data_IF_131570780424
#
_entry.id   IF_131570780424
#
_cell.length_a   1.000
_cell.length_b   1.000
_cell.length_c   1.000
_cell.angle_alpha   90.00
_cell.angle_beta   90.00
_cell.angle_gamma   90.00
#
_symmetry.space_group_name_H-M   'P 1'
#
loop_
_entity.id
_entity.type
_entity.pdbx_description
1 polymer ?
#
# COMPACT_ATOMS: atom_id res chain seq x y z
N UNK A 1 2.79 21.07 27.34
CA UNK A 1 2.13 21.50 26.15
C UNK A 1 0.46 21.57 26.04
N UNK A 2 -0.17 22.58 25.29
CA UNK A 2 -1.15 23.60 25.75
C UNK A 2 -1.95 24.02 24.58
N UNK A 3 -2.98 24.04 24.03
CA UNK A 3 -3.81 24.20 23.21
C UNK A 3 -3.80 25.72 22.79
N UNK A 4 -3.10 26.15 21.87
CA UNK A 4 -3.27 27.51 21.54
C UNK A 4 -4.31 28.83 21.97
N UNK A 5 -5.00 28.24 21.75
CA UNK A 5 -6.64 29.07 21.99
C UNK A 5 -7.38 28.90 23.15
N UNK A 6 -7.14 27.81 23.64
CA UNK A 6 -8.11 27.50 24.58
C UNK A 6 -7.39 27.25 26.26
N UNK A 7 -5.66 27.49 25.94
CA UNK A 7 -5.10 27.46 27.26
C UNK A 7 -5.28 26.03 27.71
N UNK A 8 -5.63 24.94 27.28
CA UNK A 8 -6.10 23.30 28.17
C UNK A 8 -4.94 22.79 28.02
N UNK A 9 -4.63 21.85 29.04
CA UNK A 9 -3.31 20.93 28.49
C UNK A 9 -3.44 19.93 27.73
N UNK A 10 -3.19 19.17 26.67
CA UNK A 10 -3.01 18.53 25.34
C UNK A 10 -2.31 17.33 26.40
N UNK A 11 -3.04 16.04 26.29
CA UNK A 11 -2.62 14.88 26.78
C UNK A 11 -2.35 13.70 25.15
N UNK A 12 -1.44 12.56 25.22
CA UNK A 12 -1.18 11.83 24.37
C UNK A 12 -0.29 12.72 23.07
N UNK A 13 -0.02 13.79 23.19
CA UNK A 13 1.15 14.38 22.29
C UNK A 13 2.43 14.01 21.99
N UNK A 14 2.85 13.40 20.91
CA UNK A 14 3.70 12.77 20.72
C UNK A 14 4.65 13.84 20.52
N UNK A 15 6.16 13.62 21.24
CA UNK A 15 7.12 14.74 21.78
C UNK A 15 8.85 13.90 21.04
N UNK A 16 9.22 14.25 19.89
CA UNK A 16 9.99 13.11 19.43
C UNK A 16 11.29 14.18 19.02
N UNK A 17 13.02 13.84 19.36
CA UNK A 17 13.97 14.50 18.52
C UNK A 17 13.89 15.19 17.30
N UNK A 18 14.03 15.87 16.94
CA UNK A 18 14.36 16.22 15.20
C UNK A 18 15.30 15.51 14.50
N UNK A 19 16.03 15.32 15.02
CA UNK A 19 17.73 14.73 14.37
C UNK A 19 17.20 12.94 14.74
N UNK A 20 16.75 12.62 15.81
CA UNK A 20 16.58 11.26 15.70
C UNK A 20 15.32 10.74 16.25
N UNK A 21 14.27 9.97 15.75
CA UNK A 21 13.21 9.71 16.13
C UNK A 21 12.34 8.75 16.85
N UNK A 22 14.22 7.93 17.48
CA UNK A 22 13.91 7.08 18.61
C UNK A 22 13.84 7.83 19.70
N UNK A 23 14.37 9.25 20.20
CA UNK A 23 13.97 9.43 21.41
C UNK A 23 12.42 10.04 20.98
N UNK A 24 11.55 9.66 21.70
CA UNK A 24 10.02 9.67 21.63
C UNK A 24 9.44 9.73 23.16
N UNK A 25 8.47 10.52 23.32
CA UNK A 25 7.69 10.28 24.35
C UNK A 25 6.51 11.17 24.45
N UNK A 26 5.29 10.36 25.07
CA UNK A 26 3.80 11.43 25.36
C UNK A 26 3.85 12.57 26.11
N UNK A 27 2.85 12.96 26.06
CA UNK A 27 2.38 14.03 27.08
C UNK A 27 1.43 13.88 27.88
N UNK A 28 1.72 14.05 29.28
CA UNK A 28 0.48 13.31 30.14
C UNK A 28 -0.55 13.91 30.32
N UNK A 29 -1.74 13.79 31.53
CA UNK A 29 -3.17 14.47 31.37
C UNK A 29 -2.93 15.98 31.51
N UNK A 30 -1.75 16.24 31.92
CA UNK A 30 -1.58 17.83 32.37
C UNK A 30 -0.70 18.48 31.46
N UNK A 31 -0.09 17.93 30.03
CA UNK A 31 0.39 18.23 29.37
C UNK A 31 1.78 18.40 29.74
N UNK A 32 2.50 17.60 30.55
CA UNK A 32 3.74 17.54 30.58
C UNK A 32 4.61 16.80 30.25
N UNK A 33 5.92 16.43 29.99
CA UNK A 33 6.85 15.36 29.67
C UNK A 33 7.75 15.60 29.98
N UNK A 34 8.64 14.11 29.88
CA UNK A 34 9.71 14.34 30.17
C UNK A 34 10.72 12.89 29.39
N UNK A 35 11.68 13.62 28.17
CA UNK A 35 12.14 12.93 27.12
C UNK A 35 13.61 13.06 27.70
N UNK A 36 14.52 11.45 27.32
CA UNK A 36 15.70 11.41 27.73
C UNK A 36 16.38 11.60 26.45
N UNK A 37 17.33 12.66 26.48
CA UNK A 37 18.10 12.81 24.77
C UNK A 37 19.57 12.89 25.19
N UNK A 38 20.57 12.36 24.60
CA UNK A 38 21.59 12.95 24.67
C UNK A 38 22.34 14.42 24.12
N UNK A 39 23.01 14.82 24.67
CA UNK A 39 23.54 15.95 24.80
C UNK A 39 23.64 16.82 23.71
N UNK A 40 23.49 16.16 22.23
CA UNK A 40 23.77 16.77 21.04
C UNK A 40 22.60 17.06 20.50
N UNK A 41 21.59 16.65 21.28
CA UNK A 41 20.44 17.04 20.20
C UNK A 41 19.52 18.29 21.20
N UNK A 42 19.17 19.44 20.02
CA UNK A 42 19.16 20.86 20.53
C UNK A 42 17.34 20.79 20.09
N UNK A 43 16.51 20.38 19.53
CA UNK A 43 15.51 20.29 18.86
C UNK A 43 14.44 19.17 19.19
N UNK A 44 13.07 19.34 19.24
CA UNK A 44 12.27 18.84 19.51
C UNK A 44 11.38 18.80 18.51
N UNK A 45 10.95 17.70 17.75
CA UNK A 45 9.69 17.99 17.01
C UNK A 45 8.30 17.49 17.72
N UNK A 46 7.47 17.94 17.01
CA UNK A 46 5.77 17.77 17.81
C UNK A 46 4.97 17.53 16.82
N UNK A 47 4.37 16.43 16.86
CA UNK A 47 3.29 16.44 15.28
C UNK A 47 1.89 15.88 16.20
N UNK A 48 1.08 16.27 16.55
CA UNK A 48 -0.51 15.26 16.62
C UNK A 48 -1.15 15.87 16.00
N UNK A 49 -2.52 15.03 15.46
CA UNK A 49 -3.60 15.22 14.39
C UNK A 49 -4.44 16.74 15.58
N UNK A 50 -5.13 17.05 14.32
CA UNK A 50 -5.92 18.38 14.03
C UNK A 50 -4.92 19.80 14.49
N UNK A 51 -3.51 19.65 14.85
CA UNK A 51 -2.83 20.48 15.30
C UNK A 51 -1.81 20.94 14.24
N UNK A 52 -1.36 22.15 14.10
CA UNK A 52 -0.29 22.44 13.02
C UNK A 52 1.21 21.97 13.84
N UNK A 53 2.30 20.98 12.83
CA UNK A 53 3.57 20.60 13.43
C UNK A 53 4.25 21.89 14.46
N UNK A 54 4.70 21.18 15.48
CA UNK A 54 5.44 22.72 15.97
C UNK A 54 7.35 22.22 16.15
N UNK A 55 8.19 22.93 15.77
CA UNK A 55 9.49 22.55 16.12
C UNK A 55 10.01 23.45 16.55
N UNK A 56 10.76 22.91 18.21
CA UNK A 56 10.88 23.54 19.38
C UNK A 56 12.71 23.49 19.63
N UNK A 57 13.16 24.33 19.40
CA UNK A 57 14.68 24.67 19.97
C UNK A 57 15.12 24.51 21.19
N UNK A 58 15.64 24.18 21.88
CA UNK A 58 16.14 24.27 23.08
C UNK A 58 17.78 24.29 23.74
N UNK A 59 18.20 25.00 24.78
CA UNK A 59 19.53 25.31 24.61
C UNK A 59 19.65 24.67 26.03
N UNK A 60 19.01 24.28 27.11
CA UNK A 60 18.81 24.12 28.45
C UNK A 60 18.04 23.00 28.58
N UNK A 61 18.15 21.92 29.83
CA UNK A 61 17.13 21.07 30.56
C UNK A 61 15.87 20.91 30.39
N UNK A 62 15.57 22.18 30.31
CA UNK A 62 13.96 22.99 30.44
C UNK A 62 13.33 23.25 29.14
N UNK A 63 12.66 22.71 28.85
CA UNK A 63 11.99 23.00 26.98
C UNK A 63 11.16 24.13 27.42
N UNK A 64 10.77 25.27 26.71
CA UNK A 64 9.98 26.36 26.78
C UNK A 64 8.26 26.20 26.76
N UNK A 65 7.31 26.41 27.30
CA UNK A 65 5.89 25.98 27.22
C UNK A 65 5.77 25.96 25.77
N UNK A 66 5.00 25.16 25.41
CA UNK A 66 4.60 24.91 23.54
C UNK A 66 3.20 25.20 23.80
N UNK A 67 2.68 26.16 23.07
CA UNK A 67 1.48 26.71 22.49
C UNK A 67 0.81 25.88 20.84
N UNK A 68 0.13 24.59 21.06
CA UNK A 68 0.09 24.22 19.53
C UNK A 68 -1.39 25.18 18.86
N UNK A 69 -1.33 25.90 18.11
CA UNK A 69 -2.24 25.68 17.18
C UNK A 69 -2.97 25.18 16.45
N UNK A 70 -4.01 25.05 16.82
CA UNK A 70 -5.50 23.87 15.92
C UNK A 70 -5.00 24.73 14.73
N UNK A 71 -5.41 23.92 13.61
CA UNK A 71 -5.36 24.40 12.08
C UNK A 71 -6.15 23.01 11.51
N UNK A 72 -6.62 23.61 10.20
CA UNK A 72 -6.89 22.86 9.27
C UNK A 72 -5.17 22.55 8.72
N UNK A 73 -4.79 21.00 8.37
CA UNK A 73 -3.56 20.76 8.30
C UNK A 73 -2.96 21.46 6.80
N UNK A 74 -2.99 22.89 6.77
CA UNK A 74 -2.38 23.45 5.55
C UNK A 74 -1.08 23.69 6.18
N UNK A 75 0.05 22.83 5.73
CA UNK A 75 0.98 23.12 5.56
C UNK A 75 1.59 23.73 4.54
N UNK A 76 0.88 24.82 4.17
CA UNK A 76 1.38 25.98 2.98
C UNK A 76 2.11 26.92 3.43
N UNK A 77 1.96 26.99 4.81
CA UNK A 77 2.87 28.14 5.14
C UNK A 77 3.72 28.29 6.56
N UNK A 78 3.56 26.95 7.02
CA UNK A 78 4.15 27.21 8.31
C UNK A 78 5.52 27.50 8.50
N UNK A 79 6.51 27.54 7.66
CA UNK A 79 7.32 28.61 7.55
C UNK A 79 8.12 29.23 6.53
N UNK A 80 8.69 30.26 6.30
CA UNK A 80 9.32 30.37 4.67
C UNK A 80 10.41 29.77 4.14
N UNK A 81 10.75 28.81 4.95
CA UNK A 81 12.04 27.75 4.63
C UNK A 81 11.34 25.85 4.27
N UNK A 82 9.88 26.06 4.36
CA UNK A 82 9.56 24.95 4.09
C UNK A 82 8.49 24.77 3.18
N UNK A 83 9.58 24.50 2.12
CA UNK A 83 9.17 24.56 0.53
C UNK A 83 9.57 22.76 0.12
N UNK A 84 8.96 21.88 1.46
CA UNK A 84 9.37 20.74 1.84
C UNK A 84 7.56 20.04 1.54
N UNK A 85 7.47 20.06 0.72
CA UNK A 85 5.84 19.49 0.69
C UNK A 85 5.78 17.75 0.69
N UNK A 86 6.73 17.52 1.48
CA UNK A 86 6.65 15.99 1.93
C UNK A 86 5.54 15.97 3.18
N UNK A 87 5.06 14.75 2.65
CA UNK A 87 4.15 14.25 3.87
C UNK A 87 4.53 12.45 4.01
N UNK A 88 4.62 12.94 5.78
CA UNK A 88 4.86 11.45 6.00
C UNK A 88 3.86 10.76 6.99
N UNK A 89 3.25 9.43 6.48
CA UNK A 89 2.35 8.63 7.36
C UNK A 89 3.08 7.68 8.07
N UNK A 90 2.70 7.84 9.00
CA UNK A 90 2.88 6.78 10.25
C UNK A 90 2.45 5.45 10.35
N UNK A 91 3.03 4.18 10.49
CA UNK A 91 2.36 2.94 10.28
C UNK A 91 2.21 2.02 11.51
N UNK A 92 0.80 3.15 12.27
CA UNK A 92 0.92 2.50 13.40
C UNK A 92 -0.04 1.08 13.74
N UNK A 93 -1.10 1.28 13.14
CA UNK A 93 -1.50 -0.24 13.09
C UNK A 93 -2.15 -0.28 11.83
N UNK A 94 -1.17 -1.28 10.68
CA UNK A 94 -1.42 -1.46 9.57
C UNK A 94 -3.40 -2.67 8.86
N UNK A 95 -3.72 -1.99 8.37
CA UNK A 95 -4.76 -3.10 8.07
C UNK A 95 -4.83 -4.04 6.95
N UNK A 96 -3.61 -3.71 6.11
CA UNK A 96 -3.68 -4.60 4.95
C UNK A 96 -2.22 -5.46 4.64
N UNK A 97 -2.37 -6.08 4.00
CA UNK A 97 -1.56 -7.20 3.91
C UNK A 97 -0.44 -6.45 2.85
N UNK A 98 -0.36 -5.28 2.01
CA UNK A 98 1.07 -4.94 1.16
C UNK A 98 1.09 -3.30 2.22
N UNK A 99 2.33 -3.02 1.74
CA UNK A 99 2.68 -1.65 2.31
C UNK A 99 2.06 -0.60 1.31
N UNK A 100 1.78 -1.07 0.19
CA UNK A 100 1.24 0.11 -0.85
C UNK A 100 -0.14 0.24 -0.51
N UNK A 101 -0.85 -0.77 0.10
CA UNK A 101 -2.47 -0.73 -0.34
C UNK A 101 -2.54 0.57 1.10
N UNK A 102 -1.53 0.38 2.43
CA UNK A 102 -1.20 1.57 3.83
C UNK A 102 -1.37 2.87 2.74
N UNK A 103 -0.14 2.95 2.07
CA UNK A 103 0.16 4.12 1.38
C UNK A 103 -0.88 5.08 0.77
N UNK A 104 -2.12 3.86 -0.07
CA UNK A 104 -2.72 4.42 -0.60
C UNK A 104 -4.08 5.35 0.13
N UNK A 105 -4.11 4.44 1.08
CA UNK A 105 -5.31 5.17 2.30
C UNK A 105 -4.26 6.55 2.91
N UNK A 106 -3.44 6.12 3.39
CA UNK A 106 -2.52 7.47 3.99
C UNK A 106 -2.04 8.55 3.55
N UNK A 107 -1.37 8.68 1.95
CA UNK A 107 -0.43 9.53 1.30
C UNK A 107 -1.63 9.75 0.24
N UNK A 108 -2.92 9.68 -0.14
CA UNK A 108 -3.90 9.92 -0.52
C UNK A 108 -3.52 11.98 -1.20
N UNK A 109 -3.07 12.10 -1.97
CA UNK A 109 -3.35 13.22 -2.78
C UNK A 109 -1.95 13.85 -3.14
N UNK A 110 -0.70 12.95 -2.29
CA UNK A 110 0.90 12.84 -2.30
C UNK A 110 1.21 11.81 -3.44
N UNK A 111 0.79 11.08 -3.06
CA UNK A 111 1.25 9.63 -4.21
C UNK A 111 -0.30 9.22 -4.53
N UNK A 112 -0.06 8.83 -5.80
CA UNK A 112 -1.15 8.20 -6.40
C UNK A 112 -0.94 6.85 -6.56
N UNK A 113 -1.24 5.97 -6.13
CA UNK A 113 -1.13 4.33 -6.15
C UNK A 113 -2.34 3.96 -7.08
N UNK A 114 -1.94 2.92 -7.86
CA UNK A 114 -2.90 2.45 -9.26
C UNK A 114 -2.34 1.08 -8.97
N UNK A 115 -3.40 0.34 -8.40
CA UNK A 115 -3.45 -1.13 -8.37
C UNK A 115 -4.58 -1.70 -9.52
N UNK A 116 -4.13 -2.61 -10.28
CA UNK A 116 -4.30 -3.19 -11.71
C UNK A 116 -5.81 -4.45 -11.51
N UNK A 117 -5.25 -4.74 -10.48
CA UNK A 117 -5.69 -6.14 -9.90
C UNK A 117 -6.12 -6.62 -8.61
N UNK A 118 -6.43 -7.52 -8.01
CA UNK A 118 -7.01 -8.32 -6.97
C UNK A 118 -5.46 -9.30 -6.26
N UNK A 119 -5.12 -9.49 -7.53
CA UNK A 119 -3.92 -10.75 -7.23
C UNK A 119 -3.09 -10.42 -5.93
N UNK A 120 -3.28 -11.54 -5.05
CA UNK A 120 -1.50 -11.31 -4.22
C UNK A 120 -0.25 -11.50 -4.77
N UNK A 121 0.18 -10.65 -4.47
CA UNK A 121 1.86 -10.07 -4.66
C UNK A 121 2.01 -9.99 -6.37
N UNK A 122 0.93 -8.88 -6.65
CA UNK A 122 0.83 -8.04 -6.84
C UNK A 122 1.53 -6.40 -7.17
N UNK A 123 2.23 -6.08 -8.00
CA UNK A 123 2.93 -4.40 -7.57
C UNK A 123 1.89 -3.41 -8.43
N UNK A 124 1.71 -2.53 -7.51
CA UNK A 124 1.00 -1.23 -8.01
C UNK A 124 1.93 -0.43 -9.04
N UNK A 125 1.33 0.42 -9.55
CA UNK A 125 1.73 2.03 -10.44
C UNK A 125 1.79 2.65 -9.75
N UNK A 126 2.81 3.66 -9.16
CA UNK A 126 3.00 4.73 -8.10
C UNK A 126 3.54 6.22 -9.04
N UNK A 127 2.87 7.33 -8.98
CA UNK A 127 3.55 8.33 -8.78
C UNK A 127 2.80 9.47 -8.08
N UNK A 128 4.25 10.51 -7.84
CA UNK A 128 4.33 11.55 -7.38
C UNK A 128 3.80 12.88 -7.38
N UNK A 129 4.44 13.22 -9.12
CA UNK A 129 4.02 14.05 -9.57
C UNK A 129 3.13 14.21 -10.64
N UNK A 130 2.56 12.88 -10.82
CA UNK A 130 1.65 12.25 -11.77
C UNK A 130 2.50 11.74 -12.84
N UNK A 131 1.89 11.05 -14.04
CA UNK A 131 2.59 10.86 -15.29
C UNK A 131 3.40 11.67 -15.82
N UNK A 132 4.92 12.32 -16.14
CA UNK A 132 5.57 13.09 -16.65
C UNK A 132 6.18 12.47 -17.67
N UNK A 133 6.21 11.13 -18.38
CA UNK A 133 6.97 10.86 -19.43
C UNK A 133 6.10 9.84 -19.63
N UNK A 134 6.34 9.89 -21.56
CA UNK A 134 5.48 7.98 -21.81
C UNK A 134 6.40 6.97 -22.17
N UNK A 135 7.58 7.20 -22.79
CA UNK A 135 8.92 6.74 -22.80
C UNK A 135 9.89 6.54 -21.82
N UNK A 136 9.65 6.74 -20.87
CA UNK A 136 10.79 6.56 -19.70
C UNK A 136 9.92 6.50 -18.52
N UNK A 137 10.43 6.34 -17.31
CA UNK A 137 10.28 5.43 -16.22
C UNK A 137 9.45 6.70 -15.62
N UNK A 138 8.22 6.34 -15.20
CA UNK A 138 7.29 7.87 -14.72
C UNK A 138 7.26 7.59 -13.07
N UNK A 139 7.80 6.40 -12.17
CA UNK A 139 7.24 5.98 -11.14
C UNK A 139 8.62 6.68 -9.61
N UNK A 140 8.49 6.88 -8.88
CA UNK A 140 9.08 7.46 -7.74
C UNK A 140 10.33 6.49 -7.34
N UNK A 141 11.69 7.02 -6.47
CA UNK A 141 12.75 6.27 -6.28
C UNK A 141 12.27 5.54 -4.80
N UNK A 142 11.98 4.33 -5.12
CA UNK A 142 11.68 3.67 -3.22
C UNK A 142 13.44 3.18 -2.77
N UNK A 143 13.44 4.19 -1.73
CA UNK A 143 14.23 3.70 -0.61
C UNK A 143 13.86 3.06 0.48
N UNK A 144 14.45 1.99 0.67
CA UNK A 144 14.24 1.34 2.46
C UNK A 144 15.30 1.03 3.25
N UNK A 145 15.05 2.27 4.01
CA UNK A 145 16.43 1.76 5.27
C UNK A 145 17.42 2.60 4.61
N UNK A 146 17.35 3.29 3.76
CA UNK A 146 18.83 4.24 2.91
C UNK A 146 19.09 3.33 1.62
N UNK A 147 18.38 1.74 1.51
CA UNK A 147 18.84 1.18 0.78
C UNK A 147 17.87 1.54 -1.15
N UNK A 148 18.43 1.61 -1.93
CA UNK A 148 17.27 1.73 -3.74
C UNK A 148 17.08 0.74 -4.10
N UNK A 149 15.92 0.63 -3.85
CA UNK A 149 14.77 -0.39 -4.85
C UNK A 149 14.79 0.07 -6.15
N UNK A 150 14.99 -0.49 -7.32
CA UNK A 150 15.02 0.00 -8.40
C UNK A 150 13.21 -0.91 -8.91
N UNK A 151 12.35 -0.27 -9.23
CA UNK A 151 11.02 -0.26 -9.28
C UNK A 151 10.42 -0.44 -10.67
N UNK A 152 11.39 -0.27 -11.63
CA UNK A 152 11.66 -0.64 -12.59
C UNK A 152 12.13 -2.12 -13.41
N UNK A 153 13.65 -1.62 -12.73
CA UNK A 153 13.94 -3.25 -13.83
C UNK A 153 13.98 -4.50 -13.15
N UNK A 154 13.86 -4.40 -11.18
CA UNK A 154 14.00 -5.23 -10.81
C UNK A 154 12.60 -5.87 -10.74
N UNK A 155 11.93 -5.18 -10.77
CA UNK A 155 10.46 -6.19 -10.92
C UNK A 155 10.36 -7.05 -12.55
N UNK A 156 10.01 -7.95 -12.22
CA UNK A 156 9.29 -9.13 -13.22
C UNK A 156 8.54 -9.05 -14.22
N UNK A 157 7.78 -8.87 -15.27
CA UNK A 157 6.58 -8.86 -15.69
C UNK A 157 5.69 -10.31 -15.62
N UNK A 158 4.81 -10.18 -14.84
CA UNK A 158 3.85 -11.50 -15.36
C UNK A 158 3.04 -11.59 -16.20
N UNK A 159 2.08 -10.49 -16.75
CA UNK A 159 1.81 -10.05 -18.72
C UNK A 159 1.81 -8.83 -18.37
N UNK A 160 1.93 -8.32 -19.49
CA UNK A 160 1.87 -6.80 -20.04
C UNK A 160 1.14 -6.32 -19.13
N UNK A 161 2.07 -5.25 -18.53
CA UNK A 161 1.32 -3.84 -17.49
C UNK A 161 0.90 -4.89 -15.82
N UNK A 162 1.26 -5.72 -15.90
CA UNK A 162 1.10 -6.87 -14.77
C UNK A 162 2.62 -7.16 -14.29
N UNK A 163 2.98 -6.48 -12.91
CA UNK A 163 4.67 -6.48 -12.51
C UNK A 163 4.73 -7.61 -11.42
N UNK A 164 5.15 -8.39 -10.54
CA UNK A 164 5.39 -8.57 -8.92
C UNK A 164 5.46 -7.53 -7.94
N UNK A 165 5.49 -7.33 -7.14
CA UNK A 165 5.52 -6.10 -6.03
C UNK A 165 7.04 -6.62 -5.10
N UNK A 166 7.87 -5.72 -5.29
CA UNK A 166 9.12 -5.92 -4.46
C UNK A 166 9.07 -5.57 -3.11
N UNK A 167 7.90 -4.91 -2.93
CA UNK A 167 7.53 -4.43 -1.61
C UNK A 167 6.73 -5.83 -0.50
N UNK A 168 6.28 -6.73 -1.48
CA UNK A 168 5.91 -8.35 -0.09
C UNK A 168 6.80 -8.59 0.06
N UNK A 169 8.49 -7.90 0.30
CA UNK A 169 8.97 -8.69 1.48
C UNK A 169 9.06 -7.97 2.85
N UNK A 170 8.86 -6.72 2.99
CA UNK A 170 8.39 -5.74 3.87
C UNK A 170 7.20 -6.54 4.31
N UNK A 171 6.50 -6.60 5.70
CA UNK A 171 5.35 -6.90 6.66
C UNK A 171 5.47 -5.10 6.51
N UNK A 172 3.86 -4.60 6.46
CA UNK A 172 3.19 -3.43 6.89
C UNK A 172 3.57 -3.12 8.55
N UNK A 173 3.42 -4.34 9.38
CA UNK A 173 3.86 -4.21 10.58
C UNK A 173 5.06 -3.83 10.99
N UNK A 174 5.82 -3.94 9.91
CA UNK A 174 7.77 -3.58 10.40
C UNK A 174 8.08 -2.35 10.33
N UNK A 175 7.14 -1.83 9.14
CA UNK A 175 7.29 -0.30 8.80
C UNK A 175 6.43 0.71 10.05
N UNK A 176 7.49 1.98 9.95
CA UNK A 176 7.32 2.61 10.78
C UNK A 176 7.10 4.07 10.81
N UNK A 177 7.60 4.03 9.33
CA UNK A 177 6.85 5.20 8.32
C UNK A 177 7.39 4.88 6.79
N UNK A 178 6.58 6.02 6.16
CA UNK A 178 6.69 6.07 4.51
C UNK A 178 6.54 7.73 4.83
N UNK A 179 7.82 8.23 4.00
CA UNK A 179 7.51 9.75 3.83
C UNK A 179 7.77 9.74 2.21
N UNK A 180 6.93 10.71 1.76
CA UNK A 180 7.02 11.17 0.41
C UNK A 180 7.81 12.56 0.30
N UNK A 181 8.50 12.51 -0.52
CA UNK A 181 9.67 13.42 -0.80
C UNK A 181 9.58 13.77 -2.39
N UNK A 182 8.37 14.91 -2.73
CA UNK A 182 8.45 14.99 -4.22
C UNK A 182 9.44 15.99 -5.04
N UNK A 183 10.70 16.51 -4.26
CA UNK A 183 11.36 16.99 -5.55
C UNK A 183 12.77 16.47 -4.42
N UNK A 184 13.03 15.56 -5.05
CA UNK A 184 14.04 14.37 -4.55
C UNK A 184 15.75 14.73 -5.79
N UNK A 185 15.85 15.66 -6.76
CA UNK A 185 16.77 15.82 -7.39
C UNK A 185 17.96 16.06 -6.65
N UNK A 186 17.42 16.97 -5.90
CA UNK A 186 18.47 17.56 -4.85
C UNK A 186 19.34 17.03 -4.06
N UNK A 187 18.69 15.57 -3.51
CA UNK A 187 19.15 14.94 -2.83
C UNK A 187 19.77 13.46 -3.57
N UNK A 188 19.10 13.30 -4.48
CA UNK A 188 19.01 11.67 -5.15
C UNK A 188 19.37 11.91 -6.72
N UNK A 189 19.68 13.13 -7.05
CA UNK A 189 20.36 13.31 -8.23
C UNK A 189 19.07 12.98 -9.26
N UNK A 190 19.19 12.79 -10.37
CA UNK A 190 18.32 12.23 -11.44
C UNK A 190 17.48 11.60 -11.09
N UNK A 191 17.80 10.22 -10.32
CA UNK A 191 16.76 9.15 -9.97
C UNK A 191 15.68 9.85 -9.11
N UNK A 192 16.02 10.44 -8.29
CA UNK A 192 14.90 11.70 -7.19
C UNK A 192 13.94 12.38 -8.39
N UNK A 193 14.43 12.68 -9.67
CA UNK A 193 13.52 13.29 -10.69
C UNK A 193 11.95 13.16 -10.54
N UNK A 194 11.06 12.05 -10.45
CA UNK A 194 10.24 11.95 -10.11
C UNK A 194 9.28 11.50 -8.82
N UNK A 195 10.37 12.08 -7.76
CA UNK A 195 9.85 12.34 -6.25
C UNK A 195 10.45 10.61 -5.96
N UNK A 196 10.37 10.62 -4.59
CA UNK A 196 11.27 9.30 -3.60
C UNK A 196 10.20 8.81 -2.32
N UNK A 197 10.42 8.09 -2.07
CA UNK A 197 9.31 7.10 -1.61
C UNK A 197 10.68 6.69 -0.56
N UNK A 198 11.13 7.09 1.13
CA UNK A 198 11.33 6.82 1.90
C UNK A 198 10.69 5.86 2.68
N UNK A 199 10.80 4.86 2.67
CA UNK A 199 10.31 3.98 3.93
C UNK A 199 11.32 2.78 4.89
N UNK A 200 10.84 4.12 6.12
CA UNK A 200 11.41 3.37 7.35
C UNK A 200 11.34 1.97 8.25
N UNK A 201 11.80 0.63 8.67
CA UNK A 201 11.19 0.01 9.04
C UNK A 201 11.70 0.41 10.95
N UNK A 202 10.82 -0.60 11.46
CA UNK A 202 10.68 -0.02 12.81
C UNK A 202 12.12 -0.80 13.52
N UNK A 203 12.55 -0.16 14.50
CA UNK A 203 13.91 -0.40 15.05
C UNK A 203 13.75 -0.44 16.92
N UNK A 204 14.71 -1.22 17.42
CA UNK A 204 14.58 -1.12 18.54
C UNK A 204 14.45 0.08 19.23
N UNK A 205 14.28 0.53 20.86
CA UNK A 205 13.97 1.75 21.45
C UNK A 205 14.11 1.60 22.84
N UNK A 206 14.92 2.39 23.42
CA UNK A 206 14.68 2.51 24.83
C UNK A 206 13.82 2.16 25.60
N UNK A 207 13.13 1.31 25.73
CA UNK A 207 11.87 0.87 26.41
C UNK A 207 12.21 -0.56 27.07
N UNK A 208 11.14 -0.88 28.47
CA UNK A 208 10.54 -1.84 29.05
C UNK A 208 10.18 -2.77 27.37
N UNK A 209 10.43 -3.88 28.04
CA UNK A 209 10.11 -5.35 26.69
C UNK A 209 8.91 -5.50 26.78
N UNK A 210 8.35 -5.18 25.02
CA UNK A 210 6.63 -4.85 24.99
C UNK A 210 7.11 -6.21 24.11
N UNK A 211 5.63 -7.04 23.88
CA UNK A 211 5.64 -7.96 22.95
C UNK A 211 3.94 -7.74 22.76
N UNK A 212 4.23 -7.66 21.34
CA UNK A 212 3.03 -7.24 20.19
C UNK A 212 2.78 -8.79 19.47
N UNK A 213 1.03 -8.95 19.55
CA UNK A 213 0.47 -9.89 19.02
C UNK A 213 -0.58 -9.62 18.18
N UNK A 214 -0.39 -9.43 16.69
CA UNK A 214 -1.86 -9.30 16.07
C UNK A 214 -1.65 -10.15 14.97
N UNK A 215 -3.28 -11.02 14.82
CA UNK A 215 -3.79 -12.19 13.74
C UNK A 215 -4.78 -11.16 12.91
N UNK A 216 -4.83 -11.09 12.05
CA UNK A 216 -6.41 -10.97 11.01
C UNK A 216 -6.40 -12.17 10.19
N UNK A 217 -8.05 -12.28 9.78
CA UNK A 217 -8.48 -13.55 8.91
C UNK A 217 -9.33 -12.50 8.05
N UNK A 218 -9.65 -12.79 6.81
CA UNK A 218 -10.22 -12.48 6.03
C UNK A 218 -11.00 -13.33 4.96
N UNK A 219 -12.06 -13.38 4.37
CA UNK A 219 -12.57 -14.08 3.48
C UNK A 219 -12.62 -13.35 2.57
N UNK A 220 -12.62 -13.63 1.23
CA UNK A 220 -13.06 -13.57 0.02
C UNK A 220 -13.49 -13.83 -0.90
N UNK A 221 -14.70 -13.16 -1.22
CA UNK A 221 -15.52 -13.61 -2.65
C UNK A 221 -15.01 -13.32 -3.79
N UNK A 222 -16.34 -13.94 -4.50
CA UNK A 222 -15.38 -14.30 -5.80
C UNK A 222 -16.30 -12.86 -6.53
N UNK A 223 -15.30 -12.23 -7.39
CA UNK A 223 -16.06 -11.01 -7.89
C UNK A 223 -17.50 -11.46 -9.18
N UNK A 224 -18.75 -10.28 -9.09
CA UNK A 224 -19.63 -10.35 -9.95
C UNK A 224 -19.50 -10.94 -11.41
N UNK A 225 -19.56 -12.20 -11.83
CA UNK A 225 -19.71 -13.19 -13.12
C UNK A 225 -20.08 -12.27 -14.17
N UNK A 226 -19.62 -11.94 -15.50
CA UNK A 226 -20.45 -11.09 -16.39
C UNK A 226 -21.26 -12.24 -17.31
N UNK A 227 -22.56 -12.31 -17.41
CA UNK A 227 -23.28 -12.68 -17.78
C UNK A 227 -23.26 -13.33 -19.42
N UNK A 228 -22.81 -14.71 -19.39
CA UNK A 228 -22.57 -15.09 -20.71
C UNK A 228 -23.54 -16.09 -20.96
N UNK A 229 -23.36 -16.00 -22.30
CA UNK A 229 -24.34 -17.14 -22.87
C UNK A 229 -24.09 -18.27 -22.92
N UNK A 230 -24.83 -19.14 -22.26
CA UNK A 230 -24.56 -20.59 -22.58
C UNK A 230 -24.31 -21.47 -23.51
N UNK A 231 -24.06 -22.21 -24.16
CA UNK A 231 -23.68 -23.25 -25.22
C UNK A 231 -24.76 -23.18 -25.89
N UNK A 232 -25.73 -23.60 -25.63
CA UNK A 232 -27.17 -23.28 -26.45
C UNK A 232 -27.73 -22.42 -27.01
N UNK A 233 -27.79 -21.28 -26.08
CA UNK A 233 -27.60 -19.92 -26.31
C UNK A 233 -26.98 -19.23 -27.67
N UNK A 234 -25.82 -19.48 -27.74
CA UNK A 234 -24.84 -19.34 -28.39
C UNK A 234 -25.20 -20.10 -29.73
N UNK A 235 -25.31 -21.44 -29.23
CA UNK A 235 -25.80 -21.95 -30.82
C UNK A 235 -27.09 -21.53 -31.44
N UNK A 236 -27.79 -21.11 -30.99
CA UNK A 236 -29.47 -20.26 -31.49
C UNK A 236 -28.70 -18.67 -31.85
N UNK A 237 -27.81 -18.31 -31.54
CA UNK A 237 -27.23 -17.07 -31.73
C UNK A 237 -26.60 -17.08 -33.23
N UNK A 238 -25.76 -17.91 -33.24
CA UNK A 238 -25.11 -18.43 -34.19
C UNK A 238 -25.47 -19.02 -35.76
N UNK A 239 -26.59 -19.40 -35.33
CA UNK A 239 -27.80 -19.87 -36.45
C UNK A 239 -28.58 -19.08 -37.04
N UNK A 240 -29.32 -18.19 -36.01
CA UNK A 240 -30.00 -17.32 -36.48
C UNK A 240 -29.03 -15.83 -37.39
N UNK A 241 -27.75 -16.00 -37.22
CA UNK A 241 -26.93 -14.82 -37.55
C UNK A 241 -25.83 -15.22 -38.96
N UNK A 242 -26.35 -16.96 -38.76
CA UNK A 242 -26.33 -17.55 -40.47
C UNK A 242 -27.10 -17.14 -41.01
N UNK A 243 -28.63 -17.78 -40.86
CA UNK A 243 -29.85 -17.51 -41.51
C UNK A 243 -29.97 -16.11 -41.93
N UNK A 244 -29.38 -14.65 -41.69
CA UNK A 244 -29.59 -13.48 -42.39
C UNK A 244 -28.51 -13.14 -43.31
N UNK A 245 -27.40 -14.11 -43.31
CA UNK A 245 -26.94 -13.96 -44.78
C UNK A 245 -27.22 -14.17 -45.79
N UNK A 246 -26.89 -13.26 -46.95
CA UNK A 246 -27.55 -13.21 -48.05
C UNK A 246 -27.09 -14.22 -49.45
N UNK A 247 -26.08 -15.11 -48.46
CA UNK A 247 -25.34 -16.34 -49.73
C UNK A 247 -25.13 -17.24 -48.89
N UNK A 248 -26.20 -17.91 -47.69
CA UNK A 248 -26.49 -18.53 -46.39
C UNK A 248 -26.24 -20.03 -47.45
N UNK A 249 -26.54 -20.74 -48.83
CA UNK A 249 -26.01 -21.79 -49.52
C UNK A 249 -24.55 -21.74 -49.83
N UNK A 250 -23.62 -20.73 -49.55
CA UNK A 250 -21.95 -20.75 -49.67
C UNK A 250 -21.58 -20.72 -48.26
N UNK A 251 -22.39 -20.81 -47.45
CA UNK A 251 -21.63 -20.61 -46.00
C UNK A 251 -22.39 -21.93 -45.17
N UNK A 252 -21.71 -22.92 -45.71
CA UNK A 252 -22.12 -24.36 -44.95
C UNK A 252 -23.51 -24.10 -44.37
N UNK A 253 -24.09 -25.28 -44.90
CA UNK A 253 -25.63 -26.03 -43.91
C UNK A 253 -25.21 -26.32 -42.34
N UNK A 254 -25.75 -26.04 -41.20
CA UNK A 254 -25.86 -26.18 -40.08
C UNK A 254 -25.17 -27.77 -39.70
N UNK A 255 -25.65 -28.36 -40.42
CA UNK A 255 -24.53 -29.56 -40.80
C UNK A 255 -23.14 -29.37 -40.94
N UNK A 256 -22.39 -28.73 -41.41
CA UNK A 256 -21.02 -28.56 -41.70
C UNK A 256 -20.39 -28.46 -40.64
N UNK A 257 -21.30 -27.14 -39.80
CA UNK A 257 -20.63 -26.90 -38.39
C UNK A 257 -20.65 -27.42 -37.29
N UNK A 258 -19.36 -28.17 -37.03
CA UNK A 258 -19.49 -29.54 -35.91
C UNK A 258 -19.78 -29.03 -34.43
N UNK A 259 -19.88 -27.82 -34.05
CA UNK A 259 -20.92 -26.97 -33.08
C UNK A 259 -22.62 -26.72 -33.38
N UNK A 260 -23.10 -26.55 -34.26
CA UNK A 260 -24.01 -26.32 -35.17
C UNK A 260 -24.71 -27.53 -35.02
N UNK A 261 -24.23 -28.84 -35.01
CA UNK A 261 -24.76 -29.91 -36.17
C UNK A 261 -25.31 -31.15 -34.48
N UNK A 262 -26.73 -30.72 -34.91
CA UNK A 262 -27.53 -31.55 -33.56
C UNK A 262 -27.81 -32.87 -34.03
N UNK A 263 -27.25 -33.42 -34.80
CA UNK A 263 -26.72 -34.98 -35.01
C UNK A 263 -26.19 -35.68 -34.08
N UNK A 264 -26.97 -36.46 -33.01
CA UNK A 264 -26.24 -37.21 -31.86
C UNK A 264 -25.45 -38.38 -32.44
N UNK A 265 -25.61 -38.58 -34.03
CA UNK A 265 -24.71 -39.40 -34.49
C UNK A 265 -23.27 -39.04 -34.98
N UNK A 266 -23.22 -37.73 -34.81
CA UNK A 266 -22.28 -37.35 -35.75
C UNK A 266 -20.84 -37.66 -34.57
N UNK A 267 -20.06 -38.59 -35.02
CA UNK A 267 -18.58 -38.99 -34.15
C UNK A 267 -18.40 -37.91 -33.31
N UNK A 268 -18.17 -36.58 -33.43
CA UNK A 268 -17.69 -35.45 -32.47
C UNK A 268 -19.02 -34.56 -31.68
N UNK A 269 -19.84 -35.13 -31.65
CA UNK A 269 -20.99 -34.68 -31.13
C UNK A 269 -21.13 -34.03 -29.78
N UNK A 270 -20.03 -35.04 -28.68
CA UNK A 270 -20.11 -34.74 -27.61
C UNK A 270 -18.68 -33.74 -27.25
N UNK A 271 -17.99 -33.98 -28.29
CA UNK A 271 -16.65 -32.77 -28.64
C UNK A 271 -17.32 -31.30 -28.27
N UNK A 272 -18.11 -31.39 -29.32
CA UNK A 272 -18.98 -29.88 -29.53
C UNK A 272 -19.99 -29.27 -28.85
N UNK A 273 -20.63 -30.68 -28.28
CA UNK A 273 -22.21 -30.11 -27.61
C UNK A 273 -21.80 -29.90 -25.88
N UNK A 274 -20.47 -29.81 -25.47
CA UNK A 274 -20.55 -29.36 -24.24
C UNK A 274 -21.18 -28.36 -23.44
N UNK A 275 -21.40 -28.13 -22.48
CA UNK A 275 -21.65 -26.74 -21.33
C UNK A 275 -20.52 -26.78 -20.65
N UNK A 276 -19.70 -26.16 -20.67
CA UNK A 276 -19.23 -25.26 -19.96
C UNK A 276 -18.53 -24.07 -19.32
N UNK A 277 -19.24 -23.82 -17.59
CA UNK A 277 -19.43 -22.56 -17.04
C UNK A 277 -17.46 -22.11 -16.57
N UNK A 278 -17.23 -21.86 -17.70
CA UNK A 278 -15.59 -21.44 -17.34
C UNK A 278 -14.90 -20.07 -16.12
N UNK A 279 -16.55 -19.28 -15.66
CA UNK A 279 -15.89 -18.33 -14.67
C UNK A 279 -16.48 -18.72 -13.37
N UNK A 280 -17.48 -19.69 -13.30
CA UNK A 280 -17.76 -20.89 -12.60
C UNK A 280 -16.28 -21.70 -12.05
N UNK A 281 -15.85 -22.51 -13.22
CA UNK A 281 -14.35 -22.71 -12.94
C UNK A 281 -13.11 -22.26 -12.50
N UNK A 282 -13.20 -20.98 -12.52
CA UNK A 282 -12.15 -20.43 -12.63
C UNK A 282 -12.10 -19.53 -11.19
N UNK A 283 -13.07 -18.61 -10.92
CA UNK A 283 -13.10 -18.57 -9.89
C UNK A 283 -13.11 -19.41 -8.25
N UNK A 284 -12.99 -19.08 -7.11
CA UNK A 284 -13.42 -19.35 -6.04
C UNK A 284 -13.15 -18.76 -5.09
N UNK A 285 -14.24 -19.03 -3.84
CA UNK A 285 -13.96 -18.12 -2.70
C UNK A 285 -12.36 -18.56 -1.99
N UNK A 286 -12.15 -17.59 -1.11
CA UNK A 286 -10.25 -17.59 -0.62
C UNK A 286 -10.49 -17.19 0.88
N UNK A 287 -9.67 -17.44 1.30
CA UNK A 287 -9.04 -17.25 2.76
C UNK A 287 -7.85 -16.55 3.00
N UNK A 288 -8.24 -15.78 3.39
CA UNK A 288 -6.51 -14.31 3.87
C UNK A 288 -6.58 -14.36 4.95
N UNK A 289 -5.62 -15.13 6.02
CA UNK A 289 -4.76 -14.79 6.87
C UNK A 289 -3.68 -13.96 7.37
N UNK A 290 -3.20 -13.61 8.15
CA UNK A 290 -2.28 -12.76 8.59
C UNK A 290 -1.65 -13.18 10.18
N UNK A 291 -0.74 -13.47 10.67
CA UNK A 291 -0.05 -13.65 12.22
C UNK A 291 0.97 -12.74 12.00
N UNK A 292 1.04 -12.17 13.42
CA UNK A 292 2.41 -11.16 13.68
C UNK A 292 3.02 -11.19 15.01
N UNK A 293 4.13 -11.77 15.39
CA UNK A 293 4.59 -11.22 16.60
C UNK A 293 5.88 -10.41 16.77
N UNK A 294 6.18 -9.45 17.27
CA UNK A 294 7.16 -8.77 17.60
C UNK A 294 7.19 -8.42 19.18
N UNK A 295 8.72 -8.43 19.20
CA UNK A 295 8.91 -8.18 20.30
C UNK A 295 10.05 -6.90 20.63
N UNK A 296 9.78 -5.57 21.21
CA UNK A 296 10.78 -4.55 21.42
C UNK A 296 11.36 -4.32 22.35
N UNK A 297 12.01 -4.01 22.79
CA UNK A 297 12.50 -3.40 23.86
C UNK A 297 14.13 -2.90 24.67
N UNK A 298 15.09 -2.53 25.01
CA UNK A 298 16.24 -2.02 25.28
C UNK A 298 16.14 -1.17 26.23
N UNK A 299 17.68 -1.21 26.81
CA UNK A 299 18.11 0.00 27.26
C UNK A 299 19.37 1.15 26.60
N UNK A 300 19.61 1.89 27.32
CA UNK A 300 20.76 2.41 26.50
C UNK A 300 22.22 2.16 26.16
N UNK A 301 21.80 1.05 26.45
CA UNK A 301 23.37 0.55 26.25
C UNK A 301 22.72 -0.83 25.03
N UNK A 302 21.48 -1.32 24.75
CA UNK A 302 21.70 -2.26 23.32
C UNK A 302 19.90 -2.57 23.25
N UNK A 303 19.33 -1.95 22.25
CA UNK A 303 17.62 -1.71 22.02
C UNK A 303 17.76 -3.07 20.92
N UNK A 304 16.53 -3.31 20.72
CA UNK A 304 16.39 -4.59 19.74
C UNK A 304 14.73 -4.81 19.46
N UNK A 305 14.87 -5.27 18.15
CA UNK A 305 13.37 -5.50 17.83
C UNK A 305 13.46 -6.56 16.95
N UNK A 306 12.75 -7.55 17.18
CA UNK A 306 12.65 -8.76 16.83
C UNK A 306 11.10 -9.23 16.25
N UNK A 307 11.04 -9.48 14.65
CA UNK A 307 9.39 -10.01 14.46
C UNK A 307 9.17 -10.79 13.76
N UNK A 308 8.42 -11.84 13.67
CA UNK A 308 8.23 -12.92 13.12
C UNK A 308 6.46 -12.83 12.31
N UNK A 309 6.37 -13.22 11.24
CA UNK A 309 4.88 -12.96 10.67
C UNK A 309 4.60 -13.93 10.36
N UNK A 310 3.62 -14.68 9.62
CA UNK A 310 3.12 -15.74 8.88
C UNK A 310 2.12 -14.92 8.24
N UNK A 311 2.18 -14.68 6.86
CA UNK A 311 0.76 -13.84 5.72
C UNK A 311 0.37 -15.42 4.88
N UNK A 312 -0.45 -15.35 4.82
CA UNK A 312 -1.33 -15.89 3.35
C UNK A 312 -2.67 -15.64 2.68
N UNK A 313 -2.54 -15.78 1.75
CA UNK A 313 -3.47 -14.93 0.71
C UNK A 313 -3.36 -15.65 -0.76
N UNK A 314 -4.74 -16.67 -0.66
CA UNK A 314 -4.99 -17.17 -2.19
C UNK A 314 -5.83 -16.03 -2.59
N UNK A 315 -5.73 -16.27 -4.26
CA UNK A 315 -6.49 -15.72 -4.73
C UNK A 315 -7.78 -16.09 -5.43
N UNK A 316 -8.77 -15.42 -5.53
CA UNK A 316 -9.98 -15.81 -6.42
C UNK A 316 -9.88 -16.61 -7.52
N UNK A 317 -8.92 -16.65 -8.23
CA UNK A 317 -9.00 -17.21 -9.34
C UNK A 317 -7.54 -18.46 -9.34
N UNK A 318 -8.25 -19.66 -9.41
CA UNK A 318 -7.14 -20.79 -9.09
C UNK A 318 -6.08 -20.82 -9.53
N UNK A 319 -5.09 -21.39 -8.95
CA UNK A 319 -3.36 -21.47 -8.57
C UNK A 319 -2.88 -20.20 -8.23
N UNK A 320 -3.37 -19.36 -7.89
CA UNK A 320 -2.57 -17.42 -7.81
C UNK A 320 -2.45 -17.65 -6.48
N UNK A 321 -1.96 -18.41 -5.81
CA UNK A 321 -1.95 -18.16 -4.22
C UNK A 321 -0.50 -17.65 -3.76
N UNK A 322 -0.51 -16.69 -2.81
CA UNK A 322 0.68 -16.37 -2.36
C UNK A 322 0.75 -16.36 -0.77
#
# INVERSE_FOLDING_TARGET
MFDGATKKPLAGVKVQSLNNRYYTTLTDDDGKYTLRVPEFVDALYIDVQEYNPAQVTFKSLRVPTVYLTSGMNTNFYADGTSLNNNKTLFVDEPNSLTIENEMEKGLAGSLRIINRGGMPAQGAAMFINGLNSLNSNAQPLVIVDGVMIDMQYDRSTIHQGFVNNLLNIIDPDDVESVEVIKNGTARYGAKGANGVLLINTRRGKSMATRINFRAYAGYETTPEQTKMMNAGQYRNYITELIGTQPNIDQIASSKTIPFLNEDKSYFFYDLYHNETDWQKDLYHETFTQNYKVSVDGGDDVAMYHLSLGYAQSDATARKNDF
#
